data_IF_712168285803
#
_entry.id   IF_712168285803
#
_cell.length_a   1.000
_cell.length_b   1.000
_cell.length_c   1.000
_cell.angle_alpha   90.00
_cell.angle_beta   90.00
_cell.angle_gamma   90.00
#
_symmetry.space_group_name_H-M   'P 1'
#
loop_
_entity.id
_entity.type
_entity.pdbx_description
1 polymer ?
#
# COMPACT_ATOMS: atom_id res chain seq x y z
N UNK A 1 12.21 -25.47 17.64
CA UNK A 1 11.96 -26.21 16.35
C UNK A 1 11.56 -25.12 15.53
N UNK A 2 11.70 -24.09 15.19
CA UNK A 2 10.92 -23.09 14.17
C UNK A 2 10.73 -23.63 12.96
N UNK A 3 9.71 -24.50 12.38
CA UNK A 3 9.52 -24.85 11.02
C UNK A 3 8.65 -23.82 10.60
N UNK A 4 9.19 -22.90 8.98
CA UNK A 4 8.81 -23.18 8.01
C UNK A 4 8.21 -21.89 8.07
N UNK A 5 8.07 -20.69 9.36
CA UNK A 5 7.25 -19.54 9.12
C UNK A 5 8.83 -18.42 8.36
N UNK A 6 9.77 -18.77 8.40
CA UNK A 6 10.80 -17.56 7.99
C UNK A 6 10.84 -17.62 6.29
N UNK A 7 10.41 -18.31 5.78
CA UNK A 7 10.33 -18.63 4.13
C UNK A 7 9.31 -17.82 3.89
N UNK A 8 8.00 -17.93 4.25
CA UNK A 8 7.02 -17.30 3.50
C UNK A 8 7.12 -15.66 4.12
N UNK A 9 7.28 -14.95 5.20
CA UNK A 9 7.99 -13.97 5.78
C UNK A 9 8.56 -13.26 4.86
N UNK A 10 9.56 -13.40 3.80
CA UNK A 10 10.70 -13.13 3.38
C UNK A 10 10.09 -12.52 2.06
N UNK A 11 8.98 -12.72 1.30
CA UNK A 11 8.49 -12.40 -0.29
C UNK A 11 7.55 -11.45 -0.16
N UNK A 12 7.03 -11.74 1.11
CA UNK A 12 5.30 -10.44 0.80
C UNK A 12 5.27 -8.99 1.00
N UNK A 13 5.49 -8.95 2.83
CA UNK A 13 4.77 -7.40 2.63
C UNK A 13 5.37 -7.22 4.43
N UNK A 14 5.59 -6.43 4.65
CA UNK A 14 6.44 -6.13 5.95
C UNK A 14 5.45 -6.77 6.65
N UNK A 15 6.34 -7.15 8.13
CA UNK A 15 5.98 -8.06 9.10
C UNK A 15 4.70 -7.91 9.92
N UNK A 16 4.76 -5.91 10.14
CA UNK A 16 3.63 -5.71 10.66
C UNK A 16 2.51 -5.81 9.89
N UNK A 17 2.03 -5.42 8.73
CA UNK A 17 1.30 -5.34 7.55
C UNK A 17 0.93 -6.82 7.44
N UNK A 18 1.51 -8.26 7.58
CA UNK A 18 1.28 -9.37 7.54
C UNK A 18 0.68 -10.11 8.78
N UNK A 19 1.10 -9.43 9.77
CA UNK A 19 0.23 -9.92 10.82
C UNK A 19 -1.24 -8.83 11.41
N UNK A 20 -0.76 -7.84 10.75
CA UNK A 20 -2.20 -7.18 10.37
C UNK A 20 -3.16 -8.22 9.90
N UNK A 21 -3.06 -8.08 8.43
CA UNK A 21 -4.11 -9.24 7.69
C UNK A 21 -3.99 -10.46 7.91
N UNK A 22 -2.95 -11.35 8.62
CA UNK A 22 -3.40 -12.64 8.84
C UNK A 22 -3.63 -12.82 9.89
N UNK A 23 -3.89 -11.99 10.73
CA UNK A 23 -4.20 -12.47 12.79
C UNK A 23 -5.44 -11.05 12.58
N UNK A 24 -5.19 -10.18 12.65
CA UNK A 24 -5.95 -8.92 13.66
C UNK A 24 -7.31 -8.75 12.60
N UNK A 25 -7.24 -8.21 11.33
CA UNK A 25 -8.34 -8.19 10.16
C UNK A 25 -9.40 -9.63 10.29
N UNK A 26 -8.67 -10.68 10.68
CA UNK A 26 -9.61 -11.90 10.99
C UNK A 26 -10.61 -11.98 11.99
N UNK A 27 -9.71 -11.18 12.92
CA UNK A 27 -10.77 -10.88 14.41
C UNK A 27 -11.51 -9.91 14.04
N UNK A 28 -11.31 -9.01 12.79
CA UNK A 28 -12.51 -8.06 12.31
C UNK A 28 -13.57 -8.66 11.36
N UNK A 29 -13.32 -9.85 10.99
CA UNK A 29 -14.35 -10.48 10.07
C UNK A 29 -13.36 -10.41 8.81
N UNK A 30 -12.79 -10.06 8.61
CA UNK A 30 -11.58 -9.75 7.25
C UNK A 30 -11.24 -10.95 7.18
N UNK A 31 -10.72 -11.69 6.00
CA UNK A 31 -10.24 -12.77 5.26
C UNK A 31 -8.81 -12.54 4.75
N UNK A 32 -8.29 -12.70 4.96
CA UNK A 32 -6.85 -12.26 3.78
C UNK A 32 -6.36 -13.66 2.96
N UNK A 33 -6.40 -13.63 1.66
CA UNK A 33 -5.30 -14.62 1.13
C UNK A 33 -4.14 -14.19 0.36
N UNK A 34 -2.50 -14.40 0.97
CA UNK A 34 -1.52 -14.30 0.70
C UNK A 34 -1.47 -15.04 -0.75
N UNK A 35 -0.52 -14.40 -1.75
CA UNK A 35 -0.29 -14.78 -2.69
C UNK A 35 1.49 -14.32 -3.27
N UNK A 36 1.95 -15.06 -4.02
CA UNK A 36 3.29 -14.93 -4.46
C UNK A 36 3.24 -13.54 -5.26
N UNK A 37 4.34 -12.70 -5.07
CA UNK A 37 4.59 -11.61 -5.50
C UNK A 37 5.44 -12.02 -6.99
N UNK A 38 5.68 -13.04 -7.30
CA UNK A 38 6.06 -13.76 -8.70
C UNK A 38 4.87 -14.39 -9.49
N UNK A 39 3.78 -15.09 -9.23
CA UNK A 39 2.61 -15.69 -8.76
C UNK A 39 2.21 -15.39 -10.48
N UNK A 40 2.09 -16.36 -11.09
CA UNK A 40 1.35 -16.14 -12.56
C UNK A 40 0.14 -15.17 -12.31
N UNK A 41 -0.68 -15.00 -13.38
CA UNK A 41 -1.85 -14.14 -13.61
C UNK A 41 -3.21 -15.73 -13.35
N UNK A 42 -2.69 -16.26 -14.37
CA UNK A 42 -3.71 -18.05 -13.55
C UNK A 42 -3.56 -17.76 -11.98
N UNK A 43 -2.47 -18.20 -11.22
CA UNK A 43 -2.74 -17.89 -9.87
C UNK A 43 -3.21 -17.48 -9.12
N UNK A 44 -2.93 -16.07 -9.87
CA UNK A 44 -3.67 -14.66 -9.03
C UNK A 44 -4.65 -14.89 -9.52
N UNK A 45 -5.47 -15.15 -10.49
CA UNK A 45 -6.71 -15.31 -10.75
C UNK A 45 -7.63 -16.14 -10.06
N UNK A 46 -6.86 -17.74 -9.10
CA UNK A 46 -7.38 -18.36 -8.53
C UNK A 46 -7.68 -18.39 -7.34
N UNK A 47 -7.14 -16.74 -7.13
CA UNK A 47 -6.70 -16.17 -5.42
C UNK A 47 -8.05 -15.70 -5.28
N UNK A 48 -8.91 -14.85 -5.84
CA UNK A 48 -9.97 -14.38 -6.10
C UNK A 48 -11.12 -14.79 -5.54
N UNK A 49 -11.81 -14.43 -4.67
CA UNK A 49 -13.09 -15.01 -4.29
C UNK A 49 -14.68 -14.00 -4.72
N UNK A 50 -15.53 -14.06 -4.90
CA UNK A 50 -17.10 -13.31 -5.20
C UNK A 50 -16.74 -11.99 -4.08
N UNK A 51 -16.00 -12.37 -3.02
CA UNK A 51 -16.58 -11.60 -1.90
C UNK A 51 -15.20 -10.78 -1.11
N UNK A 52 -13.97 -10.67 -2.96
CA UNK A 52 -12.42 -9.69 -2.57
C UNK A 52 -13.10 -8.47 -2.92
N UNK A 53 -12.52 -7.61 -2.28
CA UNK A 53 -12.75 -6.25 -2.15
C UNK A 53 -11.57 -5.24 -2.31
N UNK A 54 -10.27 -5.70 -2.30
CA UNK A 54 -9.04 -5.53 -2.48
C UNK A 54 -8.19 -6.05 -2.77
N UNK A 55 -6.67 -5.59 -3.91
CA UNK A 55 -5.78 -6.30 -3.80
C UNK A 55 -4.56 -5.64 -2.87
N UNK A 56 -3.48 -5.74 -2.42
CA UNK A 56 -2.63 -4.99 -1.82
C UNK A 56 -1.77 -5.38 -2.17
N UNK A 57 -0.14 -4.77 -2.08
CA UNK A 57 1.10 -5.47 -2.33
C UNK A 57 1.67 -4.15 -1.97
N UNK A 58 3.17 -4.80 -1.89
CA UNK A 58 4.20 -3.67 -1.78
C UNK A 58 5.08 -3.19 -2.58
N UNK A 59 5.60 -2.06 -3.12
CA UNK A 59 6.40 -1.90 -4.43
C UNK A 59 7.45 -2.32 -4.15
N UNK A 60 8.34 -2.47 -3.35
CA UNK A 60 9.40 -3.51 -2.36
C UNK A 60 9.19 -3.75 -1.27
N UNK A 61 9.27 -5.14 -1.21
CA UNK A 61 8.74 -6.07 -0.26
C UNK A 61 10.21 -5.85 0.91
N UNK A 62 9.65 -5.88 2.25
CA UNK A 62 10.85 -5.69 3.39
C UNK A 62 10.17 -6.89 4.05
N UNK A 63 11.32 -8.32 4.15
CA UNK A 63 12.98 -7.76 3.67
C UNK A 63 13.54 -8.25 2.57
N UNK A 64 12.27 -9.09 1.80
CA UNK A 64 13.30 -9.71 0.74
C UNK A 64 13.63 -8.91 -0.25
N UNK A 65 12.91 -7.39 -0.53
CA UNK A 65 13.42 -6.80 -1.65
C UNK A 65 13.04 -7.36 -2.87
N UNK A 66 12.01 -7.84 -2.88
CA UNK A 66 11.24 -8.32 -4.06
C UNK A 66 10.48 -7.29 -4.82
N UNK A 67 10.32 -6.88 -6.15
CA UNK A 67 10.02 -5.58 -6.71
C UNK A 67 8.31 -6.55 -7.23
N UNK A 68 7.65 -5.21 -6.71
CA UNK A 68 6.35 -6.12 -7.42
C UNK A 68 6.04 -5.71 -8.76
N UNK A 69 5.29 -6.70 -9.76
CA UNK A 69 4.92 -5.92 -11.07
C UNK A 69 3.57 -5.51 -11.12
N UNK A 70 3.55 -4.18 -10.68
CA UNK A 70 2.43 -3.01 -10.93
C UNK A 70 1.15 -3.33 -11.76
N UNK A 71 1.77 -3.57 -12.89
CA UNK A 71 0.83 -3.54 -14.16
C UNK A 71 0.26 -5.16 -14.01
N UNK A 72 0.88 -5.91 -14.16
CA UNK A 72 0.42 -7.42 -13.89
C UNK A 72 -0.42 -7.54 -12.94
N UNK A 73 0.04 -7.13 -11.55
CA UNK A 73 -1.34 -7.04 -10.49
C UNK A 73 -2.78 -6.25 -10.53
N UNK A 74 -2.22 -4.81 -10.90
CA UNK A 74 -3.65 -3.75 -11.50
C UNK A 74 -4.78 -4.61 -12.63
N UNK A 75 -3.50 -5.30 -13.48
CA UNK A 75 -4.80 -6.11 -14.74
C UNK A 75 -5.35 -6.90 -14.09
N UNK A 76 -4.97 -7.65 -13.50
CA UNK A 76 -5.76 -8.92 -13.23
C UNK A 76 -6.51 -8.00 -11.96
N UNK A 77 -5.81 -7.51 -11.56
CA UNK A 77 -7.68 -6.84 -9.94
C UNK A 77 -8.35 -6.75 -10.75
N UNK A 78 -8.30 -5.41 -12.01
CA UNK A 78 -9.10 -4.77 -12.72
C UNK A 78 -10.75 -5.90 -13.37
N UNK A 79 -9.92 -6.60 -14.09
CA UNK A 79 -10.52 -8.07 -14.64
C UNK A 79 -11.57 -8.42 -13.23
N UNK A 80 -10.94 -8.49 -12.00
CA UNK A 80 -12.43 -8.93 -11.18
C UNK A 80 -13.16 -7.64 -10.44
N UNK A 81 -13.27 -6.38 -10.84
CA UNK A 81 -13.62 -5.48 -10.24
C UNK A 81 -13.30 -4.85 -9.05
N UNK A 82 -12.08 -5.34 -8.58
CA UNK A 82 -11.03 -4.96 -7.47
C UNK A 82 -9.94 -4.03 -7.50
N UNK A 83 -10.09 -2.76 -6.46
CA UNK A 83 -8.72 -1.89 -6.37
C UNK A 83 -7.53 -2.96 -6.47
N UNK A 84 -6.57 -2.29 -6.96
CA UNK A 84 -5.20 -2.23 -6.29
C UNK A 84 -4.72 -1.46 -5.18
N UNK A 85 -4.27 -1.81 -4.13
CA UNK A 85 -3.56 -0.59 -3.47
C UNK A 85 -2.06 -0.95 -3.22
N UNK A 86 -1.58 -0.16 -3.22
CA UNK A 86 -0.15 -0.51 -3.32
C UNK A 86 0.58 0.84 -1.84
N UNK A 87 1.49 0.26 -0.98
CA UNK A 87 2.21 0.33 0.01
C UNK A 87 3.88 0.82 -0.75
N UNK A 88 3.61 2.43 -1.30
CA UNK A 88 5.07 2.64 -1.83
C UNK A 88 6.03 3.24 -0.72
N UNK A 89 5.66 2.75 0.59
CA UNK A 89 6.76 3.31 1.68
C UNK A 89 7.72 2.94 1.38
N UNK A 90 8.47 2.58 0.51
CA UNK A 90 10.04 2.00 0.75
C UNK A 90 10.77 2.80 -1.01
N UNK A 91 9.97 2.82 -1.97
CA UNK A 91 10.29 3.20 -2.97
C UNK A 91 9.79 4.73 -2.87
N UNK A 92 9.20 5.53 -2.37
CA UNK A 92 8.83 7.03 -2.36
C UNK A 92 8.18 7.32 -4.00
N UNK A 93 7.30 8.10 -4.01
CA UNK A 93 7.10 8.85 -4.91
C UNK A 93 8.13 9.50 -6.12
N UNK A 94 9.64 8.91 -5.68
CA UNK A 94 10.48 9.43 -6.16
C UNK A 94 11.04 8.84 -7.26
N UNK A 95 11.16 7.39 -6.65
CA UNK A 95 11.47 6.36 -6.95
C UNK A 95 10.78 5.98 -8.20
N UNK A 96 9.35 5.37 -7.34
CA UNK A 96 8.01 4.83 -8.32
C UNK A 96 6.80 5.66 -7.90
N UNK A 97 6.05 5.76 -9.02
CA UNK A 97 4.81 6.53 -8.95
C UNK A 97 3.78 5.24 -9.06
N UNK A 98 3.02 4.46 -8.43
CA UNK A 98 2.10 3.62 -8.48
C UNK A 98 1.33 3.50 -9.45
N UNK A 99 0.74 4.78 -9.86
CA UNK A 99 -0.42 5.31 -10.43
C UNK A 99 0.15 5.17 -12.39
N UNK A 100 1.39 5.43 -12.26
CA UNK A 100 1.51 5.12 -13.71
C UNK A 100 1.29 3.69 -14.12
N UNK A 101 1.49 2.78 -13.14
CA UNK A 101 1.41 1.22 -13.55
C UNK A 101 -0.16 0.71 -13.21
N UNK A 102 -0.60 1.74 -13.04
CA UNK A 102 -2.56 0.96 -12.83
C UNK A 102 -2.57 1.37 -11.34
N UNK A 103 -1.86 0.94 -10.07
CA UNK A 103 -2.57 0.98 -8.86
C UNK A 103 -3.87 2.47 -8.63
N UNK A 104 -4.60 2.11 -7.73
CA UNK A 104 -5.86 2.81 -7.56
C UNK A 104 -5.39 3.80 -6.80
N UNK A 105 -5.05 2.87 -5.40
CA UNK A 105 -4.58 3.87 -4.28
C UNK A 105 -3.48 3.56 -3.95
N UNK A 106 -2.47 4.66 -3.17
CA UNK A 106 -1.40 4.15 -2.53
C UNK A 106 -1.28 4.59 -1.27
N UNK A 107 -0.76 3.76 -0.20
CA UNK A 107 0.06 4.08 1.10
C UNK A 107 0.84 4.49 1.16
N UNK A 108 1.51 5.36 2.29
CA UNK A 108 2.74 5.78 2.64
C UNK A 108 2.58 5.59 4.45
N UNK A 109 3.17 4.53 4.89
CA UNK A 109 4.14 5.37 6.33
C UNK A 109 5.40 6.09 5.99
N UNK A 110 4.48 7.35 6.53
CA UNK A 110 4.88 8.57 6.46
C UNK A 110 6.25 8.84 7.79
N UNK A 111 6.57 7.78 8.50
CA UNK A 111 7.37 7.82 9.61
C UNK A 111 8.43 6.99 9.33
N UNK A 112 8.50 7.18 7.68
CA UNK A 112 9.63 6.36 7.05
C UNK A 112 10.56 7.26 6.27
N UNK A 113 10.95 7.02 5.17
CA UNK A 113 11.83 8.08 4.08
C UNK A 113 11.22 9.56 3.92
N UNK A 114 9.53 9.41 4.36
CA UNK A 114 9.10 10.97 3.79
C UNK A 114 9.48 11.75 5.01
N UNK A 115 9.02 11.66 6.40
CA UNK A 115 9.94 12.53 7.43
C UNK A 115 11.08 12.46 7.65
N UNK A 116 11.84 11.09 7.77
CA UNK A 116 13.58 10.85 7.41
C UNK A 116 14.24 11.58 8.48
N UNK A 117 13.45 11.57 9.75
CA UNK A 117 14.38 11.74 10.35
C UNK A 117 13.85 11.33 12.36
N UNK A 118 13.29 10.68 12.03
CA UNK A 118 12.98 9.55 13.28
C UNK A 118 11.83 10.49 13.64
N UNK A 119 10.99 11.64 13.46
CA UNK A 119 10.51 12.56 14.67
C UNK A 119 9.12 12.23 14.64
N UNK A 120 8.46 11.65 13.93
CA UNK A 120 7.19 11.18 14.23
C UNK A 120 7.09 9.97 13.18
N UNK A 121 5.56 9.32 13.82
CA UNK A 121 4.43 8.15 12.98
C UNK A 121 3.28 8.41 12.73
N UNK A 122 3.42 8.07 11.66
CA UNK A 122 2.04 8.62 10.64
C UNK A 122 2.38 7.78 9.18
N UNK A 123 1.11 8.16 8.59
CA UNK A 123 0.82 7.37 6.93
C UNK A 123 -0.08 8.77 6.26
N UNK A 124 -0.12 8.26 5.44
CA UNK A 124 -0.54 9.10 4.41
C UNK A 124 -1.45 8.05 3.01
N UNK A 125 -2.45 8.24 2.92
CA UNK A 125 -3.78 7.46 1.92
C UNK A 125 -3.59 8.33 0.58
N UNK A 126 -3.43 7.91 -0.42
CA UNK A 126 -3.70 8.97 -1.97
C UNK A 126 -4.24 7.83 -2.98
N UNK A 127 -5.41 8.57 -3.39
CA UNK A 127 -6.40 7.66 -4.05
C UNK A 127 -5.72 8.48 -6.11
N UNK A 128 -5.76 8.00 -6.73
CA UNK A 128 -6.02 8.25 -7.91
C UNK A 128 -7.63 8.84 -8.88
N UNK A 129 -8.06 8.09 -7.91
CA UNK A 129 -9.41 8.57 -8.51
C UNK A 129 -10.08 8.05 -9.74
N UNK A 130 -9.50 7.02 -10.49
CA UNK A 130 -9.56 6.49 -11.06
C UNK A 130 -10.39 4.85 -11.44
N UNK A 131 -10.35 4.60 -10.11
CA UNK A 131 -11.21 2.77 -9.78
C UNK A 131 -13.24 3.82 -10.03
N UNK A 132 -13.37 2.78 -11.17
CA UNK A 132 -14.83 2.66 -11.15
C UNK A 132 -15.75 2.65 -10.39
N UNK A 133 -15.90 2.76 -9.05
CA UNK A 133 -16.86 2.51 -7.78
C UNK A 133 -17.88 1.84 -8.45
N UNK A 134 -18.80 2.91 -9.44
CA UNK A 134 -19.99 2.84 -9.78
C UNK A 134 -20.74 1.28 -10.63
N UNK A 135 -19.33 1.24 -11.79
CA UNK A 135 -19.67 -0.07 -12.28
C UNK A 135 -19.47 -1.45 -11.37
N UNK A 136 -18.84 -0.84 -10.57
CA UNK A 136 -18.54 -2.36 -9.37
C UNK A 136 -19.77 -1.98 -7.78
N UNK A 137 -20.56 -1.21 -8.47
CA UNK A 137 -21.39 -0.84 -6.94
C UNK A 137 -22.20 -1.84 -6.14
N UNK A 138 -21.95 -3.17 -6.51
CA UNK A 138 -22.67 -4.59 -5.73
C UNK A 138 -21.39 -4.21 -5.13
N UNK A 139 -20.57 -4.27 -5.29
CA UNK A 139 -19.17 -5.26 -4.15
C UNK A 139 -18.78 -4.15 -3.56
N UNK A 140 -19.28 -2.76 -3.42
CA UNK A 140 -18.77 -1.32 -3.18
C UNK A 140 -19.92 -0.61 -2.50
N UNK A 141 -20.99 -1.35 -1.58
CA UNK A 141 -22.61 -0.45 -1.27
C UNK A 141 -22.03 0.45 -0.54
N UNK A 142 -20.79 0.39 0.47
CA UNK A 142 -20.70 1.96 1.45
C UNK A 142 -20.34 3.08 0.67
N UNK A 143 -19.79 2.88 -0.59
CA UNK A 143 -19.52 3.91 -1.59
C UNK A 143 -20.76 5.17 -2.40
N UNK A 144 -21.85 4.07 -3.14
CA UNK A 144 -22.50 4.10 -3.77
C UNK A 144 -24.20 4.19 -3.34
N UNK A 145 -24.50 3.35 -2.07
CA UNK A 145 -25.75 3.81 -1.58
C UNK A 145 -25.54 4.66 -0.41
N UNK A 146 -26.42 5.36 -0.02
CA UNK A 146 -27.10 6.34 1.22
C UNK A 146 -25.83 6.15 2.16
N UNK A 147 -25.48 6.61 3.16
CA UNK A 147 -24.80 6.25 4.44
C UNK A 147 -25.39 6.87 5.49
N UNK A 148 -26.07 6.37 5.86
CA UNK A 148 -26.73 6.75 7.45
C UNK A 148 -25.58 7.61 8.30
N UNK A 149 -24.83 7.65 8.22
CA UNK A 149 -23.62 7.75 9.19
C UNK A 149 -23.18 9.22 8.65
N UNK A 150 -23.54 9.44 7.21
CA UNK A 150 -23.10 10.92 6.68
C UNK A 150 -24.74 11.48 6.13
N UNK A 151 -25.21 11.66 6.89
CA UNK A 151 -26.68 11.90 6.62
C UNK A 151 -26.97 11.45 5.17
N UNK A 152 -27.09 10.61 4.86
CA UNK A 152 -27.42 9.88 3.61
C UNK A 152 -27.03 9.87 2.09
N UNK A 153 -25.82 10.10 2.38
CA UNK A 153 -24.71 10.60 1.40
C UNK A 153 -25.05 9.49 0.30
N UNK A 154 -24.56 9.59 -1.03
CA UNK A 154 -24.24 8.55 -1.77
C UNK A 154 -23.21 8.94 -2.21
N UNK A 155 -21.31 8.65 -1.60
CA UNK A 155 -20.32 9.40 -1.88
C UNK A 155 -19.96 9.66 -3.27
N UNK A 156 -19.86 8.66 -4.51
CA UNK A 156 -19.81 8.28 -5.38
C UNK A 156 -20.74 9.93 -6.73
N UNK A 157 -21.93 10.15 -6.34
CA UNK A 157 -22.78 11.04 -6.82
C UNK A 157 -22.21 12.67 -6.27
N UNK A 158 -22.35 12.64 -5.02
CA UNK A 158 -21.66 13.74 -4.26
C UNK A 158 -20.13 14.12 -4.75
N UNK A 159 -19.48 13.37 -4.22
CA UNK A 159 -17.49 13.43 -4.35
C UNK A 159 -17.07 12.60 -5.82
N UNK A 160 -17.80 12.14 -6.78
CA UNK A 160 -17.02 11.67 -8.12
C UNK A 160 -15.90 10.80 -7.72
N UNK A 161 -15.17 11.76 -8.32
CA UNK A 161 -13.58 11.44 -8.40
C UNK A 161 -12.47 10.88 -6.56
N UNK A 162 -13.20 11.82 -5.96
CA UNK A 162 -12.84 11.31 -4.61
C UNK A 162 -13.75 10.97 -3.65
N UNK A 163 -14.69 10.23 -3.90
CA UNK A 163 -15.45 9.24 -3.56
C UNK A 163 -14.82 8.16 -1.80
N UNK A 164 -13.94 7.76 -2.64
CA UNK A 164 -13.17 7.15 -1.39
C UNK A 164 -12.52 7.84 -0.67
N UNK A 165 -11.90 8.89 -0.50
CA UNK A 165 -10.83 9.62 0.17
C UNK A 165 -11.97 10.29 1.09
N UNK A 166 -12.67 11.06 0.65
CA UNK A 166 -14.00 11.45 1.08
C UNK A 166 -14.52 10.66 2.59
N UNK A 167 -15.07 9.77 2.07
CA UNK A 167 -15.66 8.65 2.78
C UNK A 167 -14.59 8.34 3.77
N UNK A 168 -13.70 7.89 3.84
CA UNK A 168 -12.20 7.78 4.67
C UNK A 168 -12.06 9.10 5.38
N UNK A 169 -12.35 10.68 5.07
CA UNK A 169 -12.34 11.71 5.86
C UNK A 169 -13.69 11.52 7.02
N UNK A 170 -14.26 11.67 5.99
CA UNK A 170 -16.02 12.26 6.53
C UNK A 170 -16.29 11.31 7.33
N UNK A 171 -16.06 9.69 7.27
CA UNK A 171 -16.48 8.96 8.40
C UNK A 171 -15.50 7.88 8.48
N UNK A 172 -14.59 6.88 8.25
CA UNK A 172 -13.38 6.32 9.41
C UNK A 172 -12.21 7.65 10.06
N UNK A 173 -11.95 8.33 9.59
CA UNK A 173 -10.97 9.20 9.95
C UNK A 173 -11.77 10.14 11.03
N UNK A 174 -12.83 10.18 11.01
CA UNK A 174 -13.73 11.27 12.02
C UNK A 174 -14.19 10.46 12.98
N UNK A 175 -14.45 9.08 12.80
CA UNK A 175 -15.44 8.40 13.90
C UNK A 175 -14.02 7.56 14.95
N UNK A 176 -12.82 7.24 14.26
CA UNK A 176 -12.01 6.37 14.63
C UNK A 176 -10.76 7.38 15.37
N UNK A 177 -10.57 8.78 14.81
CA UNK A 177 -9.53 9.50 15.26
C UNK A 177 -8.24 9.06 14.66
N UNK A 178 -7.86 9.06 13.57
CA UNK A 178 -6.42 8.58 13.29
C UNK A 178 -6.03 9.38 12.02
N UNK A 179 -5.94 10.80 13.14
CA UNK A 179 -5.21 12.01 12.41
C UNK A 179 -4.02 12.48 12.79
N UNK A 180 -2.95 13.17 11.97
CA UNK A 180 -1.79 13.85 12.87
C UNK A 180 -1.82 14.75 13.33
N UNK A 181 -1.23 14.97 14.35
CA UNK A 181 -1.12 16.11 15.17
C UNK A 181 -0.46 17.20 14.69
N UNK A 182 -1.22 18.19 14.77
CA UNK A 182 -0.26 19.54 13.77
C UNK A 182 1.33 19.62 13.30
N UNK A 183 1.66 19.78 14.92
CA UNK A 183 2.91 19.72 15.04
C UNK A 183 3.39 18.17 14.54
N UNK A 184 3.03 17.12 14.19
CA UNK A 184 3.24 15.98 13.32
C UNK A 184 3.61 16.07 11.74
N UNK A 185 2.68 17.11 11.38
CA UNK A 185 2.02 17.08 10.04
C UNK A 185 3.33 18.21 9.56
N UNK A 186 3.68 19.56 10.32
CA UNK A 186 4.78 20.21 10.38
C UNK A 186 6.23 19.58 10.32
N UNK A 187 6.66 18.93 10.91
CA UNK A 187 7.59 17.94 10.92
C UNK A 187 8.09 16.99 9.77
N UNK A 188 6.66 16.43 9.29
CA UNK A 188 6.50 16.00 8.18
C UNK A 188 6.69 16.75 6.78
N UNK A 189 5.96 17.92 6.89
CA UNK A 189 6.66 18.55 5.65
C UNK A 189 7.93 19.55 5.72
N UNK A 190 8.92 19.40 6.58
CA UNK A 190 10.05 19.83 6.67
C UNK A 190 11.07 18.62 6.38
N UNK A 191 10.89 17.30 6.52
CA UNK A 191 11.08 15.63 6.23
C UNK A 191 11.16 15.54 4.38
N UNK A 192 9.84 16.40 4.06
CA UNK A 192 9.40 16.13 2.76
C UNK A 192 10.25 17.23 1.48
N UNK A 193 10.46 19.04 2.17
CA UNK A 193 11.21 19.48 1.63
C UNK A 193 13.03 19.02 0.37
N UNK A 194 13.41 17.92 1.31
CA UNK A 194 14.41 17.03 1.62
C UNK A 194 14.89 15.57 0.91
N UNK A 195 12.99 14.92 0.72
CA UNK A 195 12.97 13.84 0.15
C UNK A 195 13.60 13.76 -0.94
N UNK A 196 13.78 14.57 -2.36
CA UNK A 196 14.05 14.07 -3.44
C UNK A 196 16.13 13.96 -2.98
N UNK A 197 16.47 14.66 -2.85
CA UNK A 197 17.82 14.84 -2.48
C UNK A 197 18.24 13.26 -1.54
N UNK A 198 17.29 13.49 -0.65
CA UNK A 198 18.09 11.97 0.00
C UNK A 198 17.57 10.71 -0.28
N UNK A 199 16.79 10.47 -0.95
CA UNK A 199 16.31 9.33 -1.61
C UNK A 199 17.29 9.30 -2.52
N UNK A 200 17.73 9.89 -3.53
CA UNK A 200 18.85 9.94 -4.50
C UNK A 200 19.74 9.36 -3.78
N UNK A 201 20.39 9.89 -2.87
CA UNK A 201 22.09 9.85 -2.06
C UNK A 201 21.70 8.35 -1.27
N UNK A 202 20.71 8.04 -0.58
CA UNK A 202 20.30 7.03 -0.26
C UNK A 202 20.65 6.09 -1.70
N UNK A 203 19.84 5.74 -2.69
CA UNK A 203 20.24 4.95 -3.76
C UNK A 203 21.38 5.29 -4.03
N UNK A 204 22.21 5.88 -4.25
CA UNK A 204 23.37 6.08 -4.62
C UNK A 204 24.73 5.17 -3.67
N UNK A 205 23.94 5.59 -2.28
CA UNK A 205 24.93 4.71 -1.37
C UNK A 205 24.61 3.46 -1.22
N UNK A 206 23.57 3.02 -1.21
CA UNK A 206 23.40 1.56 -1.28
C UNK A 206 24.01 1.00 -2.24
N UNK A 207 24.00 1.46 -3.75
CA UNK A 207 24.93 0.84 -4.58
C UNK A 207 25.80 0.78 -4.50
N UNK A 208 26.88 1.72 -4.09
CA UNK A 208 28.15 1.44 -3.52
C UNK A 208 28.39 0.63 -2.88
N UNK A 209 27.60 0.39 -1.80
CA UNK A 209 27.72 -0.54 -0.38
C UNK A 209 27.45 -2.05 -1.39
N UNK A 210 26.27 -1.92 -2.04
CA UNK A 210 26.35 -3.47 -2.92
C UNK A 210 27.27 -3.85 -3.12
N UNK A 211 28.12 -2.92 -4.42
CA UNK A 211 28.95 -3.39 -5.19
C UNK A 211 30.52 -3.92 -4.75
N UNK A 212 30.57 -3.06 -3.24
CA UNK A 212 31.59 -3.23 -2.68
C UNK A 212 31.52 -4.32 -1.92
N UNK A 213 30.69 -4.84 -1.55
CA UNK A 213 30.01 -6.47 -0.69
C UNK A 213 30.24 -7.26 -1.69
N UNK A 214 29.61 -6.93 -2.90
CA UNK A 214 29.35 -8.39 -4.12
C UNK A 214 31.35 -8.42 -4.54
N UNK A 215 32.26 -7.38 -4.53
CA UNK A 215 33.15 -7.54 -4.67
C UNK A 215 34.35 -8.31 -3.30
N UNK A 216 33.47 -8.59 -2.34
CA UNK A 216 34.49 -9.20 -1.02
C UNK A 216 33.65 -11.12 -1.60
N UNK A 217 33.17 -11.29 -1.90
CA UNK A 217 32.14 -12.71 -2.32
C UNK A 217 33.66 -13.83 -2.81
N UNK A 218 33.97 -13.14 -3.94
CA UNK A 218 35.02 -13.29 -4.80
C UNK A 218 36.32 -13.55 -3.90
N UNK A 219 36.79 -13.30 -2.72
CA UNK A 219 37.71 -12.98 -1.25
C UNK A 219 38.01 -14.55 -0.65
N UNK A 220 36.52 -15.14 -0.47
CA UNK A 220 36.70 -16.46 0.83
C UNK A 220 36.03 -17.45 -0.32
N UNK A 221 37.00 -17.87 -1.19
CA UNK A 221 36.63 -19.30 -1.71
C UNK A 221 38.50 -19.94 -1.93
#
# INVERSE_FOLDING_TARGET
>A
MSRGLGDVYKRQVYGGTFNLFGVTMKKLGIDVTFVDPDASEEELNKAFKSNTKAMFGETIANPALVVLDIEKFAKVAHEHGVPLIVDNTFATPINCRPFEWGADIVVHSTTKYMDGHATSVGGAIVDSGNFDWEANSERYPGLTTPDESYHGVVYTERFGKSAYIMKAIATLMRDLGSIPAPQNSFLLNIGLETLALRVAKHCENAKKVAEYLLSLIHISE
#
